data_IF_439493540062
#
_entry.id   IF_439493540062
#
_cell.length_a   1.000
_cell.length_b   1.000
_cell.length_c   1.000
_cell.angle_alpha   90.00
_cell.angle_beta   90.00
_cell.angle_gamma   90.00
#
_symmetry.space_group_name_H-M   'P 1'
#
loop_
_entity.id
_entity.type
_entity.pdbx_description
1 polymer ?
#
# COMPACT_ATOMS: atom_id res chain seq x y z
N UNK A 1 22.43 5.73 -16.08
CA UNK A 1 21.57 4.06 -16.52
C UNK A 1 21.13 3.86 -14.96
N UNK A 2 20.43 4.12 -14.28
CA UNK A 2 20.32 4.08 -12.46
C UNK A 2 18.67 2.83 -12.23
N UNK A 3 19.29 2.06 -12.46
CA UNK A 3 17.87 0.76 -12.35
C UNK A 3 17.05 1.19 -11.07
N UNK A 4 15.64 1.70 -11.72
CA UNK A 4 14.62 1.57 -10.45
C UNK A 4 13.79 0.55 -10.25
N UNK A 5 14.78 -1.10 -10.54
CA UNK A 5 14.67 -1.93 -9.33
C UNK A 5 14.95 -2.21 -8.31
N UNK A 6 15.67 -1.48 -7.81
CA UNK A 6 16.38 -1.51 -6.38
C UNK A 6 15.60 -0.90 -5.06
N UNK A 7 14.57 -0.22 -5.83
CA UNK A 7 13.76 0.35 -5.45
C UNK A 7 12.01 -0.31 -4.68
N UNK A 8 11.74 -0.87 -5.75
CA UNK A 8 10.61 -2.27 -5.84
C UNK A 8 11.34 -3.25 -5.34
N UNK A 9 12.49 -3.59 -5.07
CA UNK A 9 12.93 -5.23 -4.24
C UNK A 9 12.81 -4.70 -3.20
N UNK A 10 13.38 -3.41 -2.81
CA UNK A 10 13.70 -3.15 -1.36
C UNK A 10 12.37 -2.87 -0.53
N UNK A 11 11.33 -2.46 -1.34
CA UNK A 11 10.16 -2.07 -0.54
C UNK A 11 8.98 -3.81 -0.56
N UNK A 12 9.38 -4.63 -1.61
CA UNK A 12 9.01 -5.98 -1.63
C UNK A 12 9.70 -7.37 -0.58
N UNK A 13 10.85 -6.57 -0.37
CA UNK A 13 11.21 -7.23 0.94
C UNK A 13 11.28 -6.98 2.29
N UNK A 14 10.88 -5.47 2.19
CA UNK A 14 10.57 -4.40 3.40
C UNK A 14 9.07 -5.32 4.20
N UNK A 15 8.26 -5.47 2.78
CA UNK A 15 7.10 -5.53 3.04
C UNK A 15 6.88 -6.39 3.34
N UNK A 16 7.26 -7.80 3.48
CA UNK A 16 7.83 -9.41 3.80
C UNK A 16 7.17 -9.43 5.12
N UNK A 17 7.91 -8.22 5.86
CA UNK A 17 8.33 -8.21 7.41
C UNK A 17 7.30 -7.14 8.13
N UNK A 18 6.71 -6.21 7.23
CA UNK A 18 6.04 -5.04 7.28
C UNK A 18 4.58 -5.28 6.57
N UNK A 19 3.45 -3.92 7.41
CA UNK A 19 2.39 -3.60 6.33
C UNK A 19 3.15 -2.16 6.19
N UNK A 20 3.33 -1.87 4.82
CA UNK A 20 3.26 -0.88 4.41
C UNK A 20 2.41 0.03 3.97
N UNK A 21 2.22 1.37 4.55
CA UNK A 21 1.29 2.00 4.53
C UNK A 21 2.21 3.40 3.32
N UNK A 22 1.47 3.40 2.12
CA UNK A 22 1.54 4.97 1.24
C UNK A 22 0.69 5.69 1.26
N UNK A 23 1.34 6.73 1.68
CA UNK A 23 0.21 8.19 1.66
C UNK A 23 0.44 8.58 0.45
N UNK A 24 -0.83 9.61 -0.40
CA UNK A 24 -0.80 10.33 -0.95
C UNK A 24 -0.10 11.80 -1.08
N UNK A 25 0.97 11.81 -1.67
CA UNK A 25 1.68 13.31 -1.20
C UNK A 25 2.70 13.37 -1.95
N UNK A 26 3.58 14.94 -2.37
CA UNK A 26 4.50 15.12 -2.72
C UNK A 26 6.14 14.64 -2.37
N UNK A 27 5.95 13.79 -1.26
CA UNK A 27 6.84 13.61 -0.64
C UNK A 27 6.70 11.84 -0.25
N UNK A 28 5.96 11.04 -0.99
CA UNK A 28 5.89 9.41 -1.12
C UNK A 28 5.86 8.99 0.21
N UNK A 29 5.53 9.44 1.41
CA UNK A 29 6.11 9.12 2.77
C UNK A 29 5.19 7.47 3.15
N UNK A 30 6.18 6.57 3.78
CA UNK A 30 5.58 5.09 3.51
C UNK A 30 5.90 5.42 5.45
N UNK A 31 4.68 4.35 5.63
CA UNK A 31 4.59 4.23 7.16
C UNK A 31 4.32 2.86 7.46
N UNK A 32 5.40 2.20 8.18
CA UNK A 32 5.76 0.85 8.36
C UNK A 32 5.19 0.50 9.80
N UNK A 33 4.32 -0.60 9.58
CA UNK A 33 3.35 -1.31 10.78
C UNK A 33 4.13 -2.08 11.12
N UNK A 34 4.66 -3.12 12.42
CA UNK A 34 5.65 -4.65 12.77
C UNK A 34 4.05 -5.18 13.02
N UNK A 35 2.60 -4.84 13.23
CA UNK A 35 2.04 -5.72 13.53
C UNK A 35 0.73 -5.76 12.97
N UNK A 36 -0.24 -6.70 12.80
CA UNK A 36 -1.81 -6.62 12.12
C UNK A 36 -2.69 -5.63 12.54
N UNK A 37 -2.80 -4.48 12.19
CA UNK A 37 -3.88 -3.48 12.17
C UNK A 37 -5.05 -3.84 11.77
N UNK A 38 -6.14 -2.99 12.56
CA UNK A 38 -7.25 -2.73 11.04
C UNK A 38 -7.29 -1.62 10.54
N UNK A 39 -8.16 -1.56 9.04
CA UNK A 39 -8.13 -0.64 8.54
C UNK A 39 -9.18 -0.35 9.15
N UNK A 40 -9.90 -0.19 9.86
CA UNK A 40 -10.53 1.25 10.78
C UNK A 40 -9.65 2.19 11.39
N UNK A 41 -8.61 1.65 12.28
CA UNK A 41 -7.90 2.21 12.86
C UNK A 41 -6.81 2.87 12.08
N UNK A 42 -6.35 2.68 10.80
CA UNK A 42 -5.41 3.25 10.04
C UNK A 42 -6.62 4.36 9.33
N UNK A 43 -7.90 3.97 8.39
CA UNK A 43 -8.73 5.04 8.11
C UNK A 43 -9.19 6.13 9.32
N UNK A 44 -9.26 5.95 10.62
CA UNK A 44 -9.19 7.00 11.70
C UNK A 44 -8.30 7.88 12.09
N UNK A 45 -7.11 7.35 11.66
CA UNK A 45 -6.17 7.84 12.03
C UNK A 45 -5.64 8.70 10.80
N UNK A 46 -6.48 8.87 9.44
CA UNK A 46 -6.12 9.18 8.03
C UNK A 46 -7.93 9.81 7.43
N UNK A 47 -7.89 10.37 8.32
CA UNK A 47 -9.67 11.32 7.69
C UNK A 47 -9.67 11.55 6.23
N UNK A 48 -10.43 11.16 5.60
CA UNK A 48 -10.55 11.83 4.26
C UNK A 48 -9.97 10.75 3.52
N UNK A 49 -9.79 9.43 3.41
CA UNK A 49 -8.47 7.69 3.20
C UNK A 49 -9.40 7.26 3.19
N UNK A 50 -9.38 6.45 2.14
CA UNK A 50 -9.23 4.52 2.62
C UNK A 50 -8.35 3.70 2.41
N UNK A 51 -8.25 3.28 2.96
CA UNK A 51 -7.21 1.82 2.25
C UNK A 51 -7.70 1.09 1.28
N UNK A 52 -6.19 0.99 0.32
CA UNK A 52 -6.36 -0.44 -1.01
C UNK A 52 -5.24 -1.20 -0.68
N UNK A 53 -5.17 -2.74 -1.16
CA UNK A 53 -3.90 -3.27 -1.21
C UNK A 53 -3.38 -3.20 -2.40
N UNK A 54 -2.40 -3.45 -2.51
CA UNK A 54 -1.72 -3.22 -3.54
C UNK A 54 -1.29 -4.75 -4.14
N UNK A 55 -2.74 -5.18 -4.84
CA UNK A 55 -2.30 -6.79 -5.74
C UNK A 55 -0.88 -6.85 -6.93
N UNK A 56 0.74 -7.72 -6.47
CA UNK A 56 0.91 -7.82 -7.17
C UNK A 56 0.69 -8.71 -8.31
N UNK A 57 0.67 -8.24 -9.56
CA UNK A 57 0.67 -9.28 -10.65
C UNK A 57 1.48 -9.94 -10.71
N UNK A 58 1.14 -11.28 -10.79
CA UNK A 58 2.11 -12.98 -11.08
C UNK A 58 2.40 -12.84 -12.16
N UNK A 59 2.36 -12.08 -13.18
CA UNK A 59 2.49 -11.94 -14.50
C UNK A 59 3.72 -11.89 -14.99
N UNK A 60 4.85 -12.37 -15.22
CA UNK A 60 6.45 -11.82 -15.71
C UNK A 60 5.83 -11.41 -17.44
N UNK A 61 5.27 -9.98 -16.57
CA UNK A 61 5.31 -9.33 -18.58
C UNK A 61 5.13 -7.88 -17.76
N UNK A 62 6.83 -7.17 -17.87
CA UNK A 62 7.09 -6.01 -17.39
C UNK A 62 6.12 -4.97 -17.80
N UNK A 63 5.35 -4.50 -16.87
CA UNK A 63 4.38 -3.55 -16.84
C UNK A 63 4.39 -2.99 -15.40
N UNK A 64 5.08 -1.73 -15.41
CA UNK A 64 5.48 -0.59 -14.24
C UNK A 64 3.92 -1.50 -13.30
N UNK A 65 4.20 -1.05 -12.14
CA UNK A 65 3.01 -1.48 -11.19
C UNK A 65 2.14 -0.65 -11.17
N UNK A 66 1.10 -1.37 -12.51
CA UNK A 66 -0.26 -0.41 -13.00
C UNK A 66 -1.27 0.04 -11.78
N UNK A 67 -1.07 1.12 -11.09
CA UNK A 67 -2.19 1.06 -10.03
C UNK A 67 -3.47 0.98 -10.50
N UNK A 68 -3.73 -0.07 -11.41
CA UNK A 68 -5.06 -0.95 -11.56
C UNK A 68 -5.37 -1.78 -10.55
N UNK A 69 -4.47 -2.27 -9.99
CA UNK A 69 -4.43 -3.83 -9.19
C UNK A 69 -4.34 -3.72 -8.31
N UNK A 70 -5.54 -2.37 -7.54
CA UNK A 70 -5.72 -2.09 -6.26
C UNK A 70 -7.33 -2.74 -5.58
N UNK A 71 -6.88 -3.49 -4.38
CA UNK A 71 -8.10 -3.95 -3.83
C UNK A 71 -8.48 -3.00 -2.85
N UNK A 72 -9.77 -2.21 -2.74
CA UNK A 72 -10.38 -1.50 -1.55
C UNK A 72 -10.69 -2.44 -0.34
N UNK A 73 -10.17 -1.78 0.55
CA UNK A 73 -10.48 -2.88 2.30
C UNK A 73 -11.96 -1.61 2.34
N UNK A 74 -12.44 -2.87 3.16
CA UNK A 74 -13.21 -2.81 3.92
C UNK A 74 -13.18 -1.91 5.92
N UNK A 75 -13.78 -1.31 6.22
CA UNK A 75 -13.04 -0.85 7.57
C UNK A 75 -13.14 -2.14 8.86
N UNK A 76 -13.82 -3.25 8.49
CA UNK A 76 -13.75 -4.36 9.23
C UNK A 76 -12.53 -4.93 9.01
N UNK A 77 -12.21 -5.13 7.85
CA UNK A 77 -11.00 -5.87 6.93
C UNK A 77 -9.84 -5.32 8.11
N UNK A 78 -8.32 -6.58 8.11
CA UNK A 78 -7.56 -6.91 8.67
C UNK A 78 -6.39 -6.32 7.98
N UNK A 79 -5.39 -5.30 8.16
CA UNK A 79 -4.35 -5.15 7.10
C UNK A 79 -3.33 -6.47 7.89
N UNK A 80 -2.80 -7.28 7.19
CA UNK A 80 -1.69 -8.20 7.37
C UNK A 80 -0.51 -7.76 6.76
N UNK A 81 0.50 -8.26 8.33
CA UNK A 81 2.21 -8.08 7.82
C UNK A 81 2.02 -9.00 6.14
N UNK A 82 3.33 -8.41 5.23
CA UNK A 82 3.28 -9.32 4.39
C UNK A 82 3.22 -8.27 2.94
N UNK A 83 2.44 -7.69 2.94
CA UNK A 83 1.59 -6.85 2.02
C UNK A 83 1.71 -5.51 2.01
N UNK A 84 1.43 -4.94 0.73
CA UNK A 84 1.48 -3.09 0.91
C UNK A 84 -0.03 -2.32 0.92
N UNK A 85 0.12 -1.80 1.53
CA UNK A 85 -1.16 -1.37 1.22
C UNK A 85 -1.18 0.57 0.98
N UNK A 86 -2.13 1.14 0.32
CA UNK A 86 -2.20 2.82 -0.19
C UNK A 86 -3.50 3.54 0.53
N UNK A 87 -2.91 4.47 0.50
CA UNK A 87 -4.13 5.26 0.91
C UNK A 87 -4.63 5.87 -0.30
N UNK A 88 -6.19 6.06 -0.19
CA UNK A 88 -6.95 6.55 -1.37
C UNK A 88 -7.88 7.80 -0.56
N UNK A 89 -7.94 8.64 -1.63
CA UNK A 89 -8.28 9.95 -1.22
C UNK A 89 -9.83 9.98 -1.54
N UNK A 90 -10.99 10.05 -0.68
CA UNK A 90 -12.29 10.00 -0.93
C UNK A 90 -12.30 11.49 -1.41
N UNK A 91 -13.07 10.58 -2.91
CA UNK A 91 -13.53 12.61 -3.76
C UNK A 91 -14.69 12.33 -3.26
N UNK A 92 -15.21 13.47 -2.44
CA UNK A 92 -16.60 13.72 -2.34
C UNK A 92 -17.42 14.26 -3.57
N UNK A 93 -18.08 14.11 -3.56
CA UNK A 93 -18.48 14.56 -5.49
C UNK A 93 -19.88 15.30 -5.50
#
# INVERSE_FOLDING_TARGET
MGNCYAAEAAEATEAAETVLVQHPGRHNKVEKIYWSVSVNDVMSSNPGYNVALVLKSNNNKKKNINENNLKLLRPDDIMHIGQVYRLIRIIDT
#
